data_IF_154127804454
#
_entry.id   IF_154127804454
#
_cell.length_a   1.000
_cell.length_b   1.000
_cell.length_c   1.000
_cell.angle_alpha   90.00
_cell.angle_beta   90.00
_cell.angle_gamma   90.00
#
_symmetry.space_group_name_H-M   'P 1'
#
loop_
_entity.id
_entity.type
_entity.pdbx_description
1 polymer ?
#
# COMPACT_ATOMS: atom_id res chain seq x y z
N UNK A 1 -4.99 -6.42 20.77
CA UNK A 1 -4.81 -6.41 18.80
C UNK A 1 -5.47 -6.68 18.11
N UNK A 2 -5.89 -6.32 17.16
CA UNK A 2 -7.26 -6.96 15.83
C UNK A 2 -6.29 -7.47 14.58
N UNK A 3 -6.69 -8.99 14.00
CA UNK A 3 -6.16 -9.05 13.00
C UNK A 3 -7.32 -8.44 12.00
N UNK A 4 -7.12 -8.00 10.39
CA UNK A 4 -8.18 -7.52 9.52
C UNK A 4 -7.92 -8.52 8.46
N UNK A 5 -8.91 -8.82 8.03
CA UNK A 5 -8.81 -9.93 6.89
C UNK A 5 -9.83 -9.03 5.69
N UNK A 6 -10.75 -8.49 5.95
CA UNK A 6 -11.57 -7.60 5.06
C UNK A 6 -11.79 -6.28 5.77
N UNK A 7 -12.86 -5.79 5.25
CA UNK A 7 -13.46 -4.56 5.48
C UNK A 7 -14.93 -5.40 6.49
N UNK A 8 -15.20 -6.48 6.34
CA UNK A 8 -16.19 -6.71 7.57
C UNK A 8 -15.64 -6.76 9.06
N UNK A 9 -14.55 -7.01 8.72
CA UNK A 9 -13.11 -6.96 10.30
C UNK A 9 -13.55 -5.49 11.02
N UNK A 10 -12.98 -4.25 10.42
CA UNK A 10 -12.77 -3.29 9.93
C UNK A 10 -14.42 -2.63 10.29
N UNK A 11 -15.76 -3.21 9.68
CA UNK A 11 -17.00 -3.16 10.95
C UNK A 11 -17.17 -3.39 12.10
N UNK A 12 -16.73 -4.44 12.56
CA UNK A 12 -16.72 -4.91 13.48
C UNK A 12 -16.09 -4.39 14.36
N UNK A 13 -14.58 -4.02 14.36
CA UNK A 13 -13.87 -2.67 15.00
C UNK A 13 -14.71 -1.63 15.16
N UNK A 14 -15.54 -1.10 14.52
CA UNK A 14 -15.59 0.11 14.45
C UNK A 14 -17.65 -0.09 15.39
N UNK A 15 -18.08 -1.14 14.98
CA UNK A 15 -19.85 -1.43 15.55
C UNK A 15 -19.20 -1.69 17.26
N UNK A 16 -18.15 -2.13 17.94
CA UNK A 16 -17.91 -2.47 19.09
C UNK A 16 -17.94 -1.35 19.96
N UNK A 17 -18.56 -1.58 21.46
CA UNK A 17 -18.68 -0.34 21.78
C UNK A 17 -17.16 0.08 22.40
N UNK A 18 -16.45 -0.86 23.26
CA UNK A 18 -15.28 -0.49 23.34
C UNK A 18 -14.32 -0.01 22.64
N UNK A 19 -13.76 -0.79 21.40
CA UNK A 19 -12.83 -0.56 20.48
C UNK A 19 -13.08 0.38 19.39
N UNK A 20 -14.65 0.39 19.58
CA UNK A 20 -14.64 1.84 18.21
C UNK A 20 -14.75 2.88 18.21
N UNK A 21 -14.72 3.17 19.63
CA UNK A 21 -14.73 4.33 20.63
C UNK A 21 -12.97 5.22 20.36
N UNK A 22 -12.09 4.34 20.56
CA UNK A 22 -10.90 4.13 20.87
C UNK A 22 -9.82 5.01 19.32
N UNK A 23 -8.95 5.70 19.91
CA UNK A 23 -8.02 5.98 19.06
C UNK A 23 -7.72 4.13 17.85
N UNK A 24 -6.71 4.33 16.83
CA UNK A 24 -6.57 3.52 15.73
C UNK A 24 -5.35 3.31 15.11
N UNK A 25 -4.41 2.38 15.84
CA UNK A 25 -3.02 2.23 14.85
C UNK A 25 -3.39 1.32 13.80
N UNK A 26 -3.05 1.44 12.58
CA UNK A 26 -3.23 0.75 11.45
C UNK A 26 -1.60 0.32 11.68
N UNK A 27 -1.50 -1.30 11.09
CA UNK A 27 -0.23 -1.78 11.10
C UNK A 27 -0.16 -2.80 10.05
N UNK A 28 0.93 -2.51 8.93
CA UNK A 28 0.83 -3.25 8.22
C UNK A 28 2.59 -4.22 8.93
N UNK A 29 3.18 -4.35 8.34
CA UNK A 29 4.56 -5.60 8.39
C UNK A 29 5.29 -5.19 9.52
N UNK A 30 5.07 -3.62 10.08
CA UNK A 30 5.89 -2.62 11.27
C UNK A 30 7.43 -2.58 10.84
N UNK A 31 7.89 -2.34 9.12
CA UNK A 31 8.98 -2.53 9.10
C UNK A 31 9.34 -0.89 9.17
N UNK A 32 8.64 -0.06 9.46
CA UNK A 32 8.78 1.10 9.45
C UNK A 32 8.33 1.80 9.97
N UNK A 33 8.18 1.78 12.10
CA UNK A 33 7.69 2.12 12.91
C UNK A 33 8.58 2.12 13.90
N UNK A 34 8.57 3.21 14.68
CA UNK A 34 9.50 2.80 16.60
C UNK A 34 8.55 3.33 17.37
N UNK A 35 8.27 2.05 18.35
CA UNK A 35 7.48 2.51 19.55
C UNK A 35 8.34 2.79 20.38
N UNK A 36 7.86 4.11 21.13
CA UNK A 36 8.58 4.11 22.41
C UNK A 36 7.74 4.19 23.75
N UNK A 37 6.70 3.74 23.49
CA UNK A 37 5.75 3.47 24.86
C UNK A 37 4.59 2.33 24.22
N UNK A 38 4.11 1.81 25.16
CA UNK A 38 2.38 0.91 24.86
C UNK A 38 1.87 1.90 24.31
N UNK A 39 1.10 1.48 22.84
CA UNK A 39 0.23 2.29 22.59
C UNK A 39 -1.34 2.59 23.07
N UNK A 40 -1.38 3.44 23.14
CA UNK A 40 -2.99 3.75 23.77
C UNK A 40 -3.94 3.76 22.38
N UNK A 41 -3.82 2.71 21.68
CA UNK A 41 -4.54 2.45 20.62
C UNK A 41 -5.09 1.42 20.18
N UNK A 42 -6.10 0.74 19.34
CA UNK A 42 -6.67 -0.60 18.99
C UNK A 42 -5.18 -0.29 17.68
N UNK A 43 -4.70 -1.60 18.13
CA UNK A 43 -3.84 -1.85 16.85
C UNK A 43 -4.07 -2.56 15.79
N UNK A 44 -4.70 -2.28 14.91
CA UNK A 44 -5.20 -2.87 13.65
C UNK A 44 -3.96 -3.40 12.69
N UNK A 45 -3.91 -5.10 12.81
CA UNK A 45 -3.20 -5.94 11.92
C UNK A 45 -3.42 -5.94 10.74
N UNK A 46 -3.42 -5.75 9.60
CA UNK A 46 -3.96 -5.86 8.23
C UNK A 46 -3.00 -7.04 7.44
N UNK A 47 -3.71 -7.83 7.04
CA UNK A 47 -3.78 -9.53 6.56
C UNK A 47 -4.80 -9.78 5.64
N UNK A 48 -5.43 -8.63 5.00
CA UNK A 48 -6.02 -8.69 3.33
C UNK A 48 -5.30 -9.58 2.94
N UNK A 49 -5.11 -10.59 2.37
CA UNK A 49 -4.93 -11.53 1.20
C UNK A 49 -4.88 -11.35 -0.10
N UNK A 50 -4.88 -12.14 -1.37
CA UNK A 50 -5.07 -11.84 -2.41
C UNK A 50 -4.16 -11.41 -3.25
N UNK A 51 -4.07 -12.04 -4.81
CA UNK A 51 -3.40 -11.56 -6.13
C UNK A 51 -4.34 -12.10 -7.20
N UNK A 52 -4.28 -10.66 -7.97
CA UNK A 52 -4.64 -10.95 -9.37
C UNK A 52 -4.51 -10.18 -10.44
N UNK A 53 -4.30 -10.87 -11.53
CA UNK A 53 -4.73 -9.51 -12.92
C UNK A 53 -6.18 -9.03 -12.74
N UNK A 54 -6.21 -7.86 -13.05
CA UNK A 54 -7.77 -7.24 -13.16
C UNK A 54 -7.98 -6.89 -14.37
N UNK A 55 -6.86 -6.39 -15.34
CA UNK A 55 -7.19 -5.84 -16.74
C UNK A 55 -5.89 -6.54 -17.20
N UNK A 56 -6.01 -6.74 -18.41
CA UNK A 56 -5.05 -7.00 -19.78
C UNK A 56 -5.07 -5.91 -20.99
N UNK A 57 -4.43 -4.67 -20.65
CA UNK A 57 -4.43 -3.67 -21.60
C UNK A 57 -3.62 -3.82 -22.91
N UNK A 58 -3.82 -2.88 -23.92
CA UNK A 58 -2.75 -3.03 -25.00
C UNK A 58 -1.29 -2.48 -24.61
N UNK A 59 -1.55 -1.07 -23.63
CA UNK A 59 -0.41 -0.75 -22.90
C UNK A 59 -0.02 -0.87 -21.99
N UNK A 60 -0.84 -1.69 -20.88
CA UNK A 60 -0.26 -2.37 -19.40
C UNK A 60 -1.37 -3.39 -19.02
N UNK A 61 -0.77 -3.84 -17.94
CA UNK A 61 -1.10 -5.01 -17.24
C UNK A 61 -1.71 -4.46 -15.60
N UNK A 62 -2.81 -4.53 -15.59
CA UNK A 62 -3.32 -4.02 -14.05
C UNK A 62 -3.24 -4.88 -13.20
N UNK A 63 -2.54 -5.04 -11.80
CA UNK A 63 -2.44 -6.17 -11.14
C UNK A 63 -3.29 -5.26 -9.84
N UNK A 64 -3.30 -6.76 -9.15
CA UNK A 64 -3.88 -6.47 -7.77
C UNK A 64 -3.99 -6.86 -6.65
N UNK A 65 -2.90 -6.68 -5.49
CA UNK A 65 -3.03 -7.20 -4.13
C UNK A 65 -3.74 -6.83 -2.94
N UNK A 66 -3.92 -7.35 -2.13
CA UNK A 66 -4.53 -7.34 -0.68
C UNK A 66 -3.26 -6.63 -0.09
N UNK A 67 -4.03 -5.80 1.24
CA UNK A 67 -2.94 -4.82 1.90
C UNK A 67 -1.63 -5.76 2.60
N UNK A 68 -2.26 -6.72 3.03
CA UNK A 68 -1.41 -7.67 3.61
C UNK A 68 -0.76 -8.14 3.25
N UNK A 69 -0.79 -8.55 1.72
CA UNK A 69 0.34 -9.55 1.57
C UNK A 69 1.51 -8.84 1.72
N UNK A 70 2.79 -9.62 1.17
CA UNK A 70 4.40 -9.47 1.11
C UNK A 70 4.52 -8.31 -0.03
N UNK A 71 4.92 -7.04 0.19
CA UNK A 71 5.89 -6.08 -0.93
C UNK A 71 6.59 -6.95 -1.37
N UNK A 72 7.63 -7.74 -0.98
CA UNK A 72 8.51 -8.60 -2.23
C UNK A 72 7.73 -9.78 -2.85
N UNK A 73 7.28 -10.74 -2.05
CA UNK A 73 6.56 -11.85 -2.62
C UNK A 73 5.56 -11.43 -3.68
N UNK A 74 4.64 -9.60 -3.59
CA UNK A 74 4.89 -9.70 -4.87
C UNK A 74 4.91 -8.81 -5.97
N UNK A 75 6.35 -8.28 -5.72
CA UNK A 75 6.69 -8.29 -7.20
C UNK A 75 7.88 -9.64 -7.70
N UNK A 76 7.62 -10.62 -6.94
CA UNK A 76 8.38 -11.92 -7.03
C UNK A 76 7.21 -12.29 -7.97
N UNK A 77 6.27 -12.34 -7.69
CA UNK A 77 4.72 -13.04 -8.40
C UNK A 77 4.41 -12.43 -9.64
N UNK A 78 4.70 -10.92 -9.95
CA UNK A 78 4.62 -10.57 -10.77
C UNK A 78 5.22 -10.89 -11.87
N UNK A 79 6.80 -11.06 -11.77
CA UNK A 79 7.85 -11.34 -12.35
C UNK A 79 7.75 -12.99 -12.63
N UNK A 80 7.04 -13.76 -12.54
CA UNK A 80 6.48 -15.45 -12.07
C UNK A 80 5.94 -15.12 -13.17
N UNK A 81 4.74 -14.46 -13.15
CA UNK A 81 3.56 -13.93 -14.32
C UNK A 81 3.62 -13.52 -15.60
N UNK A 82 5.19 -12.59 -15.80
CA UNK A 82 5.54 -12.22 -17.03
C UNK A 82 5.12 -10.72 -16.70
N UNK A 83 4.74 -10.24 -15.77
CA UNK A 83 3.96 -8.83 -15.62
C UNK A 83 5.48 -8.32 -15.47
N UNK A 84 6.31 -7.67 -15.77
CA UNK A 84 7.46 -6.98 -15.32
C UNK A 84 6.83 -5.34 -15.09
N UNK A 85 7.80 -4.63 -14.13
CA UNK A 85 7.97 -3.39 -13.79
C UNK A 85 7.68 -3.29 -12.61
N UNK A 86 8.33 -3.58 -11.72
CA UNK A 86 8.25 -3.33 -9.96
C UNK A 86 9.82 -4.33 -9.79
N UNK A 87 10.85 -4.73 -10.42
CA UNK A 87 11.74 -5.03 -10.15
C UNK A 87 12.40 -4.06 -8.98
N UNK A 88 12.48 -3.20 -9.19
CA UNK A 88 13.09 -1.87 -8.16
C UNK A 88 12.93 -1.48 -7.21
N UNK A 89 11.34 -2.52 -7.11
CA UNK A 89 11.11 -2.36 -5.85
C UNK A 89 11.47 -3.50 -4.88
N UNK A 90 11.72 -4.65 -5.58
CA UNK A 90 12.55 -6.00 -4.65
C UNK A 90 13.03 -5.84 -3.34
N UNK A 91 12.45 -6.51 -2.64
CA UNK A 91 13.48 -6.53 -1.31
C UNK A 91 12.94 -4.95 -0.41
N UNK A 92 11.72 -4.45 -0.60
CA UNK A 92 11.72 -3.25 0.11
C UNK A 92 10.25 -3.92 1.17
N UNK A 93 10.76 -4.54 2.49
CA UNK A 93 10.28 -4.38 3.73
C UNK A 93 9.01 -4.17 4.09
N UNK A 94 8.12 -5.05 4.08
CA UNK A 94 6.69 -4.60 4.40
C UNK A 94 5.36 -5.00 4.19
N UNK A 95 4.43 -4.63 3.83
CA UNK A 95 3.02 -5.36 3.26
C UNK A 95 2.59 -4.17 1.83
N UNK A 96 1.93 -4.87 0.82
CA UNK A 96 1.61 -3.99 0.04
C UNK A 96 1.08 -2.53 0.76
N UNK A 97 -0.09 -3.10 1.61
CA UNK A 97 -0.74 -1.85 1.86
C UNK A 97 -0.27 -0.86 2.50
N UNK A 98 0.67 -0.96 3.05
CA UNK A 98 1.80 0.02 3.81
C UNK A 98 2.70 0.85 2.90
N UNK A 99 2.52 0.35 1.06
CA UNK A 99 3.73 1.06 0.27
C UNK A 99 2.78 2.37 -0.11
N UNK A 100 1.77 2.74 -0.38
CA UNK A 100 1.34 3.90 -1.20
C UNK A 100 1.03 4.95 0.13
N UNK A 101 1.60 4.80 1.97
CA UNK A 101 1.26 5.42 2.50
C UNK A 101 2.77 6.16 2.45
N UNK A 102 3.97 5.83 2.40
CA UNK A 102 5.04 6.37 2.00
C UNK A 102 5.53 6.46 0.94
N UNK A 103 4.55 6.33 0.27
CA UNK A 103 5.17 6.07 -1.38
C UNK A 103 6.28 5.37 -1.96
N UNK A 104 6.78 4.23 -1.58
CA UNK A 104 7.99 3.60 -1.49
C UNK A 104 8.70 3.58 -2.69
N UNK A 105 9.51 3.88 -2.60
CA UNK A 105 10.67 4.17 -3.80
C UNK A 105 12.22 3.58 -3.49
N UNK A 106 13.04 2.50 -4.46
CA UNK A 106 14.05 2.47 -5.02
C UNK A 106 14.66 2.38 -5.97
N UNK A 107 15.99 2.31 -5.88
CA UNK A 107 16.40 2.36 -7.49
C UNK A 107 15.84 3.31 -9.08
N UNK A 108 15.59 4.50 -8.32
CA UNK A 108 14.95 5.39 -9.82
C UNK A 108 13.15 5.13 -9.72
N UNK A 109 13.10 3.95 -9.01
CA UNK A 109 11.03 4.28 -9.31
C UNK A 109 10.34 4.58 -7.98
N UNK A 110 9.75 4.78 -8.09
CA UNK A 110 8.50 5.27 -6.75
C UNK A 110 7.13 4.22 -7.15
N UNK A 111 6.61 4.10 -6.44
CA UNK A 111 5.34 3.23 -6.13
C UNK A 111 3.89 4.07 -6.96
N UNK A 112 4.31 5.37 -6.49
CA UNK A 112 3.12 6.46 -7.45
C UNK A 112 3.37 6.17 -9.28
N UNK A 113 4.29 5.93 -9.95
CA UNK A 113 5.03 5.34 -11.28
C UNK A 113 4.61 4.29 -11.05
N UNK A 114 4.09 3.29 -10.38
CA UNK A 114 3.13 1.83 -10.98
C UNK A 114 1.97 1.98 -10.34
N UNK A 115 1.33 3.18 -9.79
CA UNK A 115 0.14 3.28 -9.16
C UNK A 115 -1.15 3.39 -10.15
N UNK A 116 -1.75 2.83 -10.02
CA UNK A 116 -3.62 2.82 -10.76
C UNK A 116 -4.05 3.20 -9.47
N UNK A 117 -4.54 2.50 -8.39
CA UNK A 117 -5.89 2.92 -7.77
C UNK A 117 -5.70 1.82 -6.45
N UNK A 118 -6.27 2.40 -5.10
CA UNK A 118 -6.11 1.54 -3.97
C UNK A 118 -7.86 1.62 -3.33
N UNK A 119 -8.01 0.63 -2.82
CA UNK A 119 -9.26 0.40 -1.80
C UNK A 119 -9.20 0.70 -0.47
N UNK A 120 -9.89 2.31 0.13
CA UNK A 120 -9.63 2.31 1.55
C UNK A 120 -11.04 2.40 2.66
N UNK A 121 -11.07 1.98 3.88
CA UNK A 121 -12.21 1.74 4.54
C UNK A 121 -11.85 2.98 5.44
N UNK A 122 -13.24 3.93 5.46
CA UNK A 122 -12.64 5.37 6.59
C UNK A 122 -12.85 4.04 8.29
N UNK A 123 -12.17 4.39 8.64
CA UNK A 123 -12.33 4.38 10.02
C UNK A 123 -12.91 4.99 10.82
N UNK A 124 -13.34 6.29 10.28
CA UNK A 124 -14.93 6.99 11.10
C UNK A 124 -16.22 6.58 11.02
N UNK A 125 -16.30 6.32 9.52
CA UNK A 125 -17.55 5.98 9.03
C UNK A 125 -17.52 4.31 8.66
N UNK A 126 -16.97 3.43 8.41
CA UNK A 126 -17.16 2.51 8.17
C UNK A 126 -17.39 2.11 6.16
N UNK A 127 -17.02 2.84 5.89
CA UNK A 127 -17.10 2.70 4.04
C UNK A 127 -15.97 2.74 3.88
N UNK A 128 -16.15 2.05 2.52
CA UNK A 128 -15.04 1.79 1.21
C UNK A 128 -14.96 3.49 0.13
N UNK A 129 -14.32 3.40 0.33
CA UNK A 129 -13.78 4.20 -1.27
C UNK A 129 -12.64 3.67 -2.06
N UNK A 130 -12.63 4.09 -3.33
CA UNK A 130 -11.29 3.45 -4.04
C UNK A 130 -10.93 5.02 -4.25
N UNK A 131 -9.26 4.93 -4.55
CA UNK A 131 -8.65 6.16 -4.51
C UNK A 131 -7.79 6.10 -5.89
N UNK A 132 -7.98 6.90 -6.15
CA UNK A 132 -6.77 6.89 -7.56
C UNK A 132 -5.64 7.95 -7.45
N UNK A 133 -4.40 8.14 -8.33
CA UNK A 133 -3.39 8.83 -7.86
C UNK A 133 -3.19 10.30 -7.09
N UNK A 134 -4.51 10.86 -7.97
CA UNK A 134 -4.75 12.23 -7.28
C UNK A 134 -5.05 12.40 -6.08
N UNK A 135 -6.12 11.04 -5.35
CA UNK A 135 -6.34 11.32 -4.17
C UNK A 135 -5.65 11.25 -3.41
N UNK A 136 -4.69 10.14 -3.74
CA UNK A 136 -3.66 9.69 -2.95
C UNK A 136 -2.97 10.82 -2.38
N UNK A 137 -2.44 11.84 -3.68
CA UNK A 137 -1.74 12.68 -3.51
C UNK A 137 0.02 13.07 -3.12
N UNK A 138 0.57 11.97 -3.70
CA UNK A 138 1.79 11.09 -3.23
C UNK A 138 2.60 12.18 -3.46
N UNK A 139 4.15 12.65 -2.83
CA UNK A 139 5.52 13.26 -3.02
C UNK A 139 6.30 12.40 -2.34
N UNK A 140 7.43 12.96 -2.39
CA UNK A 140 8.72 11.99 -1.59
C UNK A 140 8.40 11.55 -0.18
N UNK A 141 8.30 10.33 0.06
CA UNK A 141 8.14 9.82 1.39
C UNK A 141 6.68 9.93 1.55
N UNK A 142 5.98 10.87 1.05
CA UNK A 142 4.51 11.23 1.61
C UNK A 142 3.15 10.90 0.50
N UNK A 143 2.10 10.83 1.26
CA UNK A 143 1.24 10.37 1.05
C UNK A 143 -0.34 11.43 1.67
N UNK A 144 -1.66 11.54 1.27
CA UNK A 144 -2.49 11.76 2.13
C UNK A 144 -2.64 11.12 3.55
N UNK A 145 -2.14 9.72 3.15
CA UNK A 145 -1.95 9.45 4.73
C UNK A 145 -1.05 9.34 5.51
N UNK A 146 -0.37 9.91 5.28
CA UNK A 146 0.59 10.44 6.19
C UNK A 146 0.14 12.32 6.78
N UNK A 147 -0.47 12.73 6.63
CA UNK A 147 -0.91 13.98 6.46
C UNK A 147 -2.10 14.19 7.37
N UNK A 148 -1.98 15.27 8.29
CA UNK A 148 -2.93 15.34 9.06
C UNK A 148 -3.84 15.96 8.86
N UNK A 149 -5.03 15.65 9.66
CA UNK A 149 -6.74 15.79 9.53
C UNK A 149 -7.08 17.05 9.21
N UNK A 150 -6.47 18.21 9.49
CA UNK A 150 -6.67 19.70 9.39
C UNK A 150 -6.59 19.99 8.47
N UNK A 151 -5.22 19.21 7.63
CA UNK A 151 -4.62 19.69 5.80
C UNK A 151 -5.39 18.82 4.90
N UNK A 152 -6.77 18.01 5.57
CA UNK A 152 -7.08 17.60 4.43
C UNK A 152 -6.70 15.46 4.63
N UNK A 153 -5.91 15.62 5.52
CA UNK A 153 -5.37 14.52 5.32
C UNK A 153 -5.99 13.06 5.88
N UNK A 154 -5.03 11.65 6.09
CA UNK A 154 -6.21 10.17 6.45
C UNK A 154 -5.15 9.89 7.54
N UNK A 155 -4.40 10.71 8.31
CA UNK A 155 -4.02 9.98 9.27
C UNK A 155 -4.65 9.47 10.34
N UNK A 156 -4.92 8.08 10.57
CA UNK A 156 -5.87 7.24 11.69
C UNK A 156 -7.10 7.82 11.23
N UNK A 157 -7.62 7.98 10.03
CA UNK A 157 -8.98 7.65 9.50
C UNK A 157 -9.34 7.03 8.53
N UNK A 158 -8.11 6.18 7.88
CA UNK A 158 -8.21 5.43 6.68
C UNK A 158 -7.22 3.90 7.10
N UNK A 159 -8.01 2.56 6.43
CA UNK A 159 -7.31 1.38 6.03
C UNK A 159 -7.23 0.96 4.86
N UNK A 160 -6.04 0.78 4.23
CA UNK A 160 -5.33 0.22 3.06
C UNK A 160 -6.09 -1.29 3.00
N UNK A 161 -7.34 -1.30 1.84
CA UNK A 161 -7.26 -3.04 2.24
C UNK A 161 -7.15 -3.79 0.76
N UNK A 162 -6.96 -2.81 -0.45
CA UNK A 162 -6.48 -3.46 -2.19
C UNK A 162 -5.68 -2.17 -2.29
N UNK A 163 -4.52 -2.61 -3.01
CA UNK A 163 -3.87 -1.94 -4.16
C UNK A 163 -3.50 -2.08 -5.34
N UNK A 164 -4.08 -1.63 -6.23
CA UNK A 164 -3.95 -1.66 -8.39
C UNK A 164 -2.41 -1.20 -8.39
N UNK A 165 -1.78 -2.12 -9.16
CA UNK A 165 -0.51 -1.26 -10.13
C UNK A 165 -1.09 -1.84 -11.15
N UNK A 166 -0.14 -0.54 -12.10
CA UNK A 166 0.09 -0.77 -13.48
C UNK A 166 0.80 -0.80 -14.06
N UNK A 167 1.40 -1.74 -14.65
CA UNK A 167 2.32 -2.47 -14.96
C UNK A 167 2.96 -2.41 -16.75
N UNK A 168 3.57 -1.24 -16.95
CA UNK A 168 2.99 -0.83 -18.67
C UNK A 168 4.10 -1.87 -19.55
N UNK A 169 3.32 -1.93 -20.58
CA UNK A 169 3.93 -2.76 -22.01
C UNK A 169 3.80 -1.43 -23.34
N UNK A 170 5.26 -2.02 -24.01
CA UNK A 170 6.23 -2.77 -24.01
C UNK A 170 6.88 -2.20 -22.03
N UNK A 171 6.93 -3.31 -21.83
CA UNK A 171 8.15 -2.76 -20.38
C UNK A 171 9.59 -2.51 -20.94
N UNK A 172 9.95 -1.54 -19.96
CA UNK A 172 10.99 -0.92 -20.16
C UNK A 172 12.01 -0.66 -18.64
N UNK A 173 13.38 -1.23 -19.12
CA UNK A 173 13.63 -0.97 -17.09
C UNK A 173 14.21 0.46 -17.53
N UNK A 174 14.12 0.56 -16.08
CA UNK A 174 14.38 1.63 -15.41
C UNK A 174 16.20 1.47 -14.45
N UNK A 175 16.88 2.34 -15.72
CA UNK A 175 18.10 1.94 -15.11
C UNK A 175 19.33 3.20 -14.28
N UNK A 176 18.12 4.47 -14.59
CA UNK A 176 18.96 5.90 -13.93
C UNK A 176 19.12 5.64 -12.74
N UNK A 177 19.54 4.67 -11.70
CA UNK A 177 20.15 4.92 -10.24
C UNK A 177 21.49 4.33 -10.68
N UNK A 178 22.34 5.28 -10.25
CA UNK A 178 23.85 4.98 -10.58
C UNK A 178 24.48 3.58 -10.24
N UNK A 179 24.45 3.03 -9.22
CA UNK A 179 25.18 1.64 -9.30
C UNK A 179 24.10 0.69 -9.93
N UNK A 180 23.36 0.62 -10.63
CA UNK A 180 22.40 -0.19 -11.66
C UNK A 180 23.37 0.11 -12.59
N UNK A 181 23.29 1.71 -13.16
CA UNK A 181 24.22 1.98 -14.46
C UNK A 181 25.42 1.55 -14.40
N UNK A 182 26.37 1.28 -13.28
CA UNK A 182 27.36 1.00 -13.20
C UNK A 182 28.20 -0.51 -13.57
N UNK A 183 26.54 -1.30 -13.38
CA UNK A 183 26.76 -2.55 -13.48
C UNK A 183 26.45 -2.97 -15.21
N UNK A 184 25.82 -1.99 -15.47
CA UNK A 184 25.35 -2.38 -17.03
C UNK A 184 26.20 -1.97 -18.06
N UNK A 185 27.52 -0.72 -17.55
CA UNK A 185 28.19 -0.30 -18.81
C UNK A 185 29.41 -1.62 -18.90
#
# INVERSE_FOLDING_TARGET
MVHVRGDADVRRVLDHPELGTQPKLVLGGGSNLVLTRDPQAVVLRVEVMGKRLVAEQDDAWVVEFGAGESGHEAVAWTLEQGYPGLENLALIPGTVGAAPVQNIGAYGLELADRFDSLDAVSLVTGRVATLDARACVFGYRDSVFKQPADAGGLVGKALITRVRLRLPKPWQPVLGYLDIERRIA
#
